data_IF_989246392560
#
_entry.id   IF_989246392560
#
_cell.length_a   1.000
_cell.length_b   1.000
_cell.length_c   1.000
_cell.angle_alpha   90.00
_cell.angle_beta   90.00
_cell.angle_gamma   90.00
#
_symmetry.space_group_name_H-M   'P 1'
#
loop_
_entity.id
_entity.type
_entity.pdbx_description
1 polymer ?
#
# COMPACT_ATOMS: atom_id res chain seq x y z
N UNK A 1 2.48 12.78 42.37
CA UNK A 1 3.87 12.14 42.08
C UNK A 1 3.60 12.78 40.28
N UNK A 2 4.28 13.28 39.72
CA UNK A 2 3.80 13.88 37.91
C UNK A 2 3.93 12.48 37.21
N UNK A 3 3.18 12.19 36.00
CA UNK A 3 3.16 11.04 35.42
C UNK A 3 4.46 11.52 34.39
N UNK A 4 4.64 10.57 33.53
CA UNK A 4 5.68 10.66 32.29
C UNK A 4 4.38 11.19 31.27
N UNK A 5 5.29 11.86 30.10
CA UNK A 5 4.32 12.85 29.51
C UNK A 5 4.25 11.89 28.66
N UNK A 6 2.91 11.84 27.38
CA UNK A 6 2.98 10.78 26.13
C UNK A 6 3.86 10.90 25.45
N UNK A 7 4.88 11.81 25.25
CA UNK A 7 5.85 11.85 24.57
C UNK A 7 6.96 11.17 25.23
N UNK A 8 7.31 11.00 26.42
CA UNK A 8 8.18 10.06 27.21
C UNK A 8 8.01 8.88 26.97
N UNK A 9 6.38 8.92 26.94
CA UNK A 9 5.52 7.01 26.74
C UNK A 9 5.76 6.76 25.54
N UNK A 10 5.72 7.80 24.33
CA UNK A 10 5.75 7.24 22.97
C UNK A 10 7.72 6.40 22.68
N UNK A 11 8.29 7.23 23.04
CA UNK A 11 9.71 7.06 23.03
C UNK A 11 9.68 5.91 23.32
N UNK A 12 9.58 5.17 25.04
CA UNK A 12 9.89 4.53 25.20
C UNK A 12 8.98 3.23 24.73
N UNK A 13 8.52 2.82 23.51
CA UNK A 13 7.79 1.92 22.66
C UNK A 13 9.32 1.55 22.11
N UNK A 14 10.23 2.23 21.71
CA UNK A 14 11.25 1.74 20.43
C UNK A 14 12.49 2.21 21.73
N UNK A 15 12.66 2.64 22.50
CA UNK A 15 14.23 2.98 23.26
C UNK A 15 13.78 2.51 24.89
N UNK A 16 15.19 2.35 25.29
CA UNK A 16 14.76 1.43 26.75
C UNK A 16 15.30 2.85 27.76
N UNK A 17 13.71 2.44 28.51
CA UNK A 17 13.88 3.37 29.71
C UNK A 17 15.51 3.90 30.99
N UNK A 18 15.11 5.08 31.07
CA UNK A 18 16.37 5.31 32.06
C UNK A 18 16.40 4.91 33.38
N UNK A 19 17.47 4.89 34.50
CA UNK A 19 17.07 4.40 35.64
C UNK A 19 15.95 4.79 36.59
N UNK A 20 15.67 6.28 36.18
CA UNK A 20 14.90 7.04 36.97
C UNK A 20 13.34 6.31 36.18
N UNK A 21 13.16 6.63 35.10
CA UNK A 21 11.70 5.99 34.28
C UNK A 21 11.60 4.72 34.88
N UNK A 22 11.95 4.13 34.68
CA UNK A 22 12.61 2.49 35.44
C UNK A 22 11.83 2.50 36.51
N UNK A 23 12.20 3.31 37.61
CA UNK A 23 11.92 3.24 38.98
C UNK A 23 10.33 3.79 39.27
N UNK A 24 10.07 4.95 38.24
CA UNK A 24 8.84 5.30 37.84
C UNK A 24 7.97 4.10 37.60
N UNK A 25 7.77 3.63 36.72
CA UNK A 25 7.43 2.82 35.71
C UNK A 25 6.64 1.50 37.31
N UNK A 26 7.96 1.24 37.68
CA UNK A 26 7.87 0.00 38.71
C UNK A 26 6.79 0.20 39.74
N UNK A 27 6.90 1.56 39.49
CA UNK A 27 5.58 2.45 40.91
C UNK A 27 4.15 2.83 40.30
N UNK A 28 4.15 3.17 39.06
CA UNK A 28 2.99 3.62 38.47
C UNK A 28 2.13 3.30 37.25
N UNK A 29 1.26 2.46 37.83
CA UNK A 29 0.13 1.56 37.68
C UNK A 29 -0.07 1.78 35.71
N UNK A 30 -0.88 3.06 35.78
CA UNK A 30 -1.33 4.13 34.90
C UNK A 30 -0.25 4.06 33.88
N UNK A 31 1.13 4.59 34.41
CA UNK A 31 1.91 4.58 33.01
C UNK A 31 2.13 3.51 32.14
N UNK A 32 2.88 2.47 33.14
CA UNK A 32 2.58 1.10 32.49
C UNK A 32 1.08 0.48 31.48
N UNK A 33 0.48 0.73 32.23
CA UNK A 33 -1.08 0.05 30.96
C UNK A 33 -0.61 1.30 29.53
N UNK A 34 -1.02 2.63 30.22
CA UNK A 34 -0.46 3.57 28.82
C UNK A 34 0.41 3.04 27.78
N UNK A 35 1.59 2.64 28.62
CA UNK A 35 2.92 2.26 27.86
C UNK A 35 2.46 0.60 26.86
N UNK A 36 1.79 0.03 27.64
CA UNK A 36 1.55 -1.26 26.94
C UNK A 36 0.65 -1.40 25.88
N UNK A 37 -0.64 -0.30 26.40
CA UNK A 37 -1.58 0.10 25.34
C UNK A 37 -0.38 0.98 23.72
N UNK A 38 0.51 1.76 24.42
CA UNK A 38 0.89 2.21 23.20
C UNK A 38 2.07 1.22 22.64
N UNK A 39 2.37 0.28 22.80
CA UNK A 39 3.00 -1.10 22.37
C UNK A 39 2.23 -2.18 21.45
N UNK A 40 1.02 -2.74 22.37
CA UNK A 40 0.01 -3.37 21.41
C UNK A 40 -0.44 -2.33 20.27
N UNK A 41 -1.02 -1.48 20.22
CA UNK A 41 -0.89 -0.46 19.04
C UNK A 41 0.17 -0.75 17.64
N UNK A 42 1.69 -0.17 18.53
CA UNK A 42 2.42 -0.71 17.67
C UNK A 42 2.79 -1.74 16.75
N UNK A 43 2.36 -2.74 17.49
CA UNK A 43 2.58 -4.49 17.18
C UNK A 43 1.19 -4.91 15.89
N UNK A 44 -0.20 -3.74 16.82
CA UNK A 44 -1.08 -4.35 15.30
C UNK A 44 -0.75 -3.02 14.19
N UNK A 45 -0.27 -2.27 14.42
CA UNK A 45 0.22 -1.14 12.75
C UNK A 45 1.47 -2.23 12.33
N UNK A 46 2.11 -2.66 13.00
CA UNK A 46 3.17 -3.38 11.82
C UNK A 46 3.40 -4.76 11.47
N UNK A 47 1.50 -5.46 12.50
CA UNK A 47 1.59 -6.52 11.66
C UNK A 47 0.70 -6.22 10.61
N UNK A 48 0.21 -5.19 9.64
CA UNK A 48 -0.36 -4.60 8.62
C UNK A 48 0.56 -5.11 7.54
N UNK A 49 -0.03 -5.43 5.84
CA UNK A 49 1.04 -6.06 5.05
C UNK A 49 1.65 -4.37 4.19
N UNK A 50 2.59 -5.06 4.00
CA UNK A 50 3.39 -3.87 3.13
C UNK A 50 3.10 -3.50 2.38
N UNK A 51 2.86 -2.19 2.34
CA UNK A 51 2.11 -1.44 1.50
C UNK A 51 3.26 -1.22 0.35
N UNK A 52 3.35 -2.03 -1.20
CA UNK A 52 4.23 -1.34 -1.56
C UNK A 52 3.86 -0.29 -2.36
N UNK A 53 5.32 0.77 -2.47
CA UNK A 53 5.00 2.19 -3.15
C UNK A 53 4.89 2.16 -4.58
N UNK A 54 4.34 2.53 -5.21
CA UNK A 54 3.94 2.62 -6.39
C UNK A 54 4.94 3.16 -7.22
N UNK A 55 4.88 2.35 -8.15
CA UNK A 55 5.49 1.99 -9.29
C UNK A 55 5.80 3.44 -9.86
N UNK A 56 6.33 4.35 -8.87
CA UNK A 56 6.86 5.69 -9.79
C UNK A 56 8.01 6.16 -9.86
N UNK A 57 8.89 7.06 -10.47
CA UNK A 57 10.28 7.33 -10.68
C UNK A 57 11.44 7.39 -9.35
N UNK A 58 11.71 6.25 -9.26
CA UNK A 58 12.42 6.18 -7.76
C UNK A 58 13.57 7.00 -8.09
N UNK A 59 14.10 6.50 -9.52
CA UNK A 59 15.79 7.81 -9.54
C UNK A 59 15.20 8.94 -9.23
N UNK A 60 13.85 9.70 -9.79
CA UNK A 60 13.89 11.09 -9.33
C UNK A 60 13.80 11.77 -8.77
N UNK A 61 13.42 10.86 -7.25
CA UNK A 61 13.59 10.83 -5.61
C UNK A 61 14.63 10.84 -5.59
N UNK A 62 15.54 9.88 -5.68
CA UNK A 62 16.89 9.42 -5.47
C UNK A 62 17.59 10.87 -6.17
N UNK A 63 17.58 11.15 -7.18
CA UNK A 63 18.24 12.48 -7.99
C UNK A 63 17.72 13.74 -7.07
N UNK A 64 16.70 13.49 -6.54
CA UNK A 64 16.19 15.17 -5.40
C UNK A 64 16.83 15.11 -4.20
N UNK A 65 16.98 13.23 -3.93
CA UNK A 65 17.40 13.46 -2.34
C UNK A 65 19.00 13.80 -2.42
N UNK A 66 19.79 13.03 -3.56
CA UNK A 66 21.16 13.75 -3.55
C UNK A 66 21.67 15.42 -4.14
N UNK A 67 20.48 15.74 -4.76
CA UNK A 67 20.77 17.80 -4.68
C UNK A 67 20.52 17.97 -3.37
N UNK A 68 19.66 17.54 -2.59
CA UNK A 68 19.09 18.48 -1.18
C UNK A 68 20.80 17.66 -0.29
N UNK A 69 21.70 16.87 -0.75
CA UNK A 69 22.55 16.18 0.46
C UNK A 69 22.08 15.79 1.00
N UNK A 70 20.93 14.81 0.97
CA UNK A 70 19.97 13.73 2.13
C UNK A 70 20.85 12.30 1.63
N UNK A 71 21.40 12.14 0.49
CA UNK A 71 21.72 11.07 -0.05
C UNK A 71 23.11 11.63 -0.39
N UNK A 72 24.30 10.46 -0.27
CA UNK A 72 25.47 10.59 -0.89
C UNK A 72 25.37 9.72 -2.43
N UNK A 73 25.33 10.34 -3.36
CA UNK A 73 25.86 9.76 -4.26
C UNK A 73 27.08 8.75 -4.17
N UNK A 74 27.11 8.03 -3.67
CA UNK A 74 27.75 7.14 -3.94
C UNK A 74 28.79 6.54 -5.54
N UNK A 75 29.06 7.49 -5.75
CA UNK A 75 30.23 7.76 -7.11
C UNK A 75 30.94 6.29 -7.03
N UNK A 76 31.25 5.23 -8.10
CA UNK A 76 31.61 4.12 -8.36
C UNK A 76 32.56 3.92 -6.93
N UNK A 77 31.90 2.51 -6.26
CA UNK A 77 32.53 2.28 -5.37
C UNK A 77 34.14 2.25 -5.45
N UNK A 78 34.63 2.81 -5.15
CA UNK A 78 36.70 2.87 -5.46
C UNK A 78 36.74 1.81 -4.60
N UNK A 79 37.20 0.56 -4.89
CA UNK A 79 37.50 -1.14 -4.40
C UNK A 79 39.00 -0.47 -4.27
N UNK A 80 38.96 -0.74 -3.05
CA UNK A 80 40.23 -0.45 -2.46
C UNK A 80 41.48 -1.79 -3.32
N UNK A 81 42.50 -1.51 -3.25
CA UNK A 81 43.16 -2.15 -4.29
C UNK A 81 43.91 -3.32 -3.93
N UNK A 82 43.57 -4.53 -3.94
CA UNK A 82 44.61 -5.23 -3.76
C UNK A 82 45.04 -6.78 -4.78
N UNK A 83 46.07 -6.33 -5.73
CA UNK A 83 46.87 -7.38 -6.28
C UNK A 83 46.27 -8.11 -7.59
N UNK A 84 46.78 -7.65 -8.55
CA UNK A 84 47.34 -8.62 -9.72
C UNK A 84 45.94 -9.13 -10.33
N UNK A 85 45.37 -8.60 -11.52
CA UNK A 85 44.46 -9.30 -12.55
C UNK A 85 43.54 -10.29 -12.69
N UNK A 86 42.75 -10.44 -13.03
CA UNK A 86 41.36 -11.35 -13.01
C UNK A 86 40.74 -11.82 -14.12
N UNK A 87 41.05 -10.90 -15.04
CA UNK A 87 40.02 -10.89 -16.59
C UNK A 87 39.63 -12.34 -16.89
N UNK A 88 40.69 -13.49 -17.10
CA UNK A 88 40.51 -14.77 -17.47
C UNK A 88 39.71 -15.34 -16.08
N UNK A 89 40.15 -15.48 -15.15
CA UNK A 89 39.51 -15.90 -13.62
C UNK A 89 37.36 -15.51 -14.03
N UNK A 90 37.47 -14.14 -14.41
CA UNK A 90 35.83 -14.24 -14.18
C UNK A 90 35.13 -15.04 -16.09
N UNK A 91 36.45 -15.24 -16.92
CA UNK A 91 35.60 -15.78 -18.36
C UNK A 91 35.53 -17.45 -17.56
N UNK A 92 36.23 -18.17 -16.93
CA UNK A 92 35.88 -19.17 -16.69
C UNK A 92 34.89 -19.28 -15.73
N UNK A 93 34.77 -18.84 -15.18
CA UNK A 93 32.97 -18.24 -13.94
C UNK A 93 32.30 -18.52 -14.56
N UNK A 94 32.20 -17.24 -16.40
CA UNK A 94 30.89 -17.39 -16.55
C UNK A 94 30.96 -18.44 -17.54
N UNK A 95 31.82 -19.23 -18.36
CA UNK A 95 31.76 -20.19 -18.78
C UNK A 95 31.18 -21.70 -17.78
N UNK A 96 31.39 -21.51 -16.94
CA UNK A 96 31.39 -23.01 -15.90
C UNK A 96 29.55 -22.04 -15.11
N UNK A 97 28.85 -21.05 -15.15
CA UNK A 97 28.28 -20.56 -14.66
C UNK A 97 26.83 -20.97 -16.17
N UNK A 98 27.37 -20.55 -17.37
CA UNK A 98 26.83 -20.81 -18.20
C UNK A 98 26.35 -22.30 -19.01
N UNK A 99 27.24 -23.10 -18.87
CA UNK A 99 27.31 -24.58 -18.77
C UNK A 99 26.66 -25.38 -17.98
N UNK A 100 26.50 -25.04 -16.50
CA UNK A 100 26.15 -25.21 -15.39
C UNK A 100 24.32 -25.46 -15.62
N UNK A 101 24.24 -23.74 -16.08
CA UNK A 101 22.80 -23.05 -15.97
C UNK A 101 22.15 -24.21 -17.06
N UNK A 102 22.85 -24.33 -18.32
CA UNK A 102 22.38 -24.82 -19.41
C UNK A 102 21.96 -26.07 -18.99
N UNK A 103 22.49 -26.89 -18.40
CA UNK A 103 22.21 -28.54 -18.15
C UNK A 103 21.15 -28.32 -17.42
N UNK A 104 21.04 -27.46 -16.02
CA UNK A 104 20.04 -28.09 -15.22
C UNK A 104 18.50 -27.16 -15.47
N UNK A 105 18.74 -26.49 -16.44
CA UNK A 105 17.18 -25.35 -16.87
C UNK A 105 17.09 -26.66 -18.50
N UNK A 106 17.93 -27.04 -18.94
CA UNK A 106 17.02 -28.23 -19.98
C UNK A 106 16.29 -29.45 -19.63
N UNK A 107 16.80 -29.91 -18.07
CA UNK A 107 16.29 -30.82 -17.46
C UNK A 107 14.60 -30.22 -17.01
N UNK A 108 15.06 -29.26 -16.48
CA UNK A 108 13.55 -28.83 -15.76
C UNK A 108 12.20 -28.29 -16.93
N UNK A 109 13.17 -27.50 -17.65
CA UNK A 109 11.83 -27.85 -19.12
C UNK A 109 11.41 -29.23 -19.51
N UNK A 110 12.29 -30.38 -19.81
CA UNK A 110 11.85 -31.65 -20.43
C UNK A 110 11.19 -32.30 -19.25
N UNK A 111 11.43 -31.62 -18.14
CA UNK A 111 10.52 -33.08 -16.85
C UNK A 111 8.88 -32.29 -16.50
N UNK A 112 8.31 -31.47 -17.35
CA UNK A 112 7.32 -30.56 -16.74
C UNK A 112 6.98 -29.63 -15.44
N UNK A 113 7.79 -29.01 -14.98
CA UNK A 113 7.55 -28.33 -13.38
C UNK A 113 6.12 -27.97 -13.00
N UNK A 114 5.95 -27.98 -11.74
CA UNK A 114 4.65 -27.78 -11.69
C UNK A 114 4.17 -26.29 -12.55
N UNK A 115 2.94 -26.62 -12.83
CA UNK A 115 2.31 -25.63 -13.26
C UNK A 115 1.56 -23.96 -12.30
N UNK A 116 2.52 -23.03 -12.68
CA UNK A 116 2.23 -22.19 -12.06
C UNK A 116 0.61 -21.44 -11.92
N UNK A 117 -0.24 -21.75 -11.28
CA UNK A 117 -1.26 -20.99 -11.72
C UNK A 117 -1.75 -19.48 -12.30
N UNK A 118 -1.51 -20.00 -13.24
CA UNK A 118 -1.65 -18.32 -14.26
C UNK A 118 -3.40 -18.63 -14.32
N UNK A 119 -3.74 -17.84 -13.16
CA UNK A 119 -5.34 -17.34 -13.51
C UNK A 119 -5.40 -17.08 -15.29
N UNK A 120 -6.15 -17.79 -15.98
CA UNK A 120 -6.82 -18.14 -17.01
C UNK A 120 -7.88 -16.62 -17.39
N UNK A 121 -7.36 -16.11 -17.72
CA UNK A 121 -7.92 -14.84 -18.29
C UNK A 121 -8.27 -15.24 -19.57
N UNK A 122 -9.80 -15.36 -19.39
CA UNK A 122 -10.75 -16.05 -20.22
C UNK A 122 -10.69 -14.91 -21.61
N UNK A 123 -9.79 -15.05 -22.55
CA UNK A 123 -9.91 -14.24 -23.66
C UNK A 123 -11.35 -14.72 -24.50
N UNK A 124 -12.18 -13.29 -24.13
CA UNK A 124 -13.20 -13.90 -25.01
C UNK A 124 -13.48 -12.90 -26.33
N UNK A 125 -13.74 -13.75 -27.59
CA UNK A 125 -13.73 -13.72 -28.74
C UNK A 125 -14.60 -12.89 -29.00
N UNK A 126 -15.33 -11.86 -29.92
CA UNK A 126 -16.55 -11.12 -29.98
C UNK A 126 -16.53 -11.65 -31.75
N UNK A 127 -16.91 -11.91 -32.33
CA UNK A 127 -17.27 -11.45 -33.99
C UNK A 127 -17.42 -10.66 -34.40
N UNK A 128 -18.19 -9.47 -34.06
CA UNK A 128 -18.84 -8.14 -34.15
C UNK A 128 -18.72 -7.22 -32.77
N UNK A 129 -18.81 -5.98 -33.11
CA UNK A 129 -18.48 -4.90 -32.62
C UNK A 129 -19.62 -5.02 -31.51
N UNK A 130 -21.00 -5.26 -32.22
CA UNK A 130 -22.38 -4.84 -31.47
C UNK A 130 -22.20 -6.33 -30.80
N UNK A 131 -21.71 -7.17 -31.04
CA UNK A 131 -21.48 -8.79 -29.86
C UNK A 131 -20.56 -8.26 -28.70
N UNK A 132 -19.48 -7.74 -28.84
CA UNK A 132 -18.31 -7.60 -28.22
C UNK A 132 -19.16 -6.46 -27.25
N UNK A 133 -20.22 -5.78 -27.43
CA UNK A 133 -20.75 -4.55 -26.45
C UNK A 133 -21.86 -5.65 -25.72
N UNK A 134 -22.88 -6.13 -26.17
CA UNK A 134 -23.45 -6.93 -25.26
C UNK A 134 -23.12 -7.97 -24.62
N UNK A 135 -22.22 -8.38 -25.12
CA UNK A 135 -20.73 -9.16 -23.81
C UNK A 135 -20.46 -8.72 -23.22
N UNK A 136 -19.55 -7.07 -23.15
CA UNK A 136 -19.69 -5.75 -21.95
C UNK A 136 -20.88 -5.66 -21.20
N UNK A 137 -21.60 -5.53 -21.36
CA UNK A 137 -23.31 -5.64 -20.67
C UNK A 137 -23.40 -6.30 -19.93
N UNK A 138 -23.52 -7.92 -20.46
CA UNK A 138 -23.65 -8.71 -19.80
C UNK A 138 -22.58 -8.92 -18.47
N UNK A 139 -21.02 -8.93 -19.01
CA UNK A 139 -20.14 -9.18 -18.11
C UNK A 139 -20.28 -8.22 -16.83
N UNK A 140 -20.92 -6.93 -17.46
CA UNK A 140 -20.64 -5.91 -16.23
C UNK A 140 -21.80 -6.10 -14.75
N UNK A 141 -23.25 -6.32 -15.42
CA UNK A 141 -24.49 -7.02 -14.46
C UNK A 141 -24.00 -7.82 -13.78
N UNK A 142 -23.25 -8.87 -14.47
CA UNK A 142 -22.56 -10.15 -13.45
C UNK A 142 -22.14 -9.70 -12.89
N UNK A 143 -20.44 -9.24 -12.75
CA UNK A 143 -19.29 -8.03 -11.69
C UNK A 143 -20.42 -7.55 -10.95
N UNK A 144 -21.47 -6.61 -11.10
CA UNK A 144 -22.51 -5.86 -10.68
C UNK A 144 -23.05 -6.69 -9.20
N UNK A 145 -23.49 -7.23 -9.68
CA UNK A 145 -24.37 -8.47 -8.99
C UNK A 145 -23.16 -9.11 -7.81
N UNK A 146 -22.43 -9.57 -8.36
CA UNK A 146 -21.53 -10.50 -7.96
C UNK A 146 -20.64 -10.14 -6.62
N UNK A 147 -20.36 -8.40 -7.08
CA UNK A 147 -20.11 -7.42 -5.86
C UNK A 147 -21.35 -6.68 -4.89
N UNK A 148 -22.58 -6.84 -5.08
CA UNK A 148 -23.54 -7.12 -4.22
C UNK A 148 -24.00 -7.76 -3.41
N UNK A 149 -23.46 -9.10 -3.96
CA UNK A 149 -23.46 -10.29 -3.12
C UNK A 149 -22.32 -10.71 -2.43
N UNK A 150 -21.17 -10.43 -2.94
CA UNK A 150 -20.35 -10.33 -2.14
C UNK A 150 -20.16 -9.37 -0.56
N UNK A 151 -20.57 -8.18 -0.83
CA UNK A 151 -20.97 -6.93 0.60
C UNK A 151 -21.99 -7.67 1.49
N UNK A 152 -23.09 -8.90 0.49
CA UNK A 152 -23.90 -8.84 1.39
C UNK A 152 -23.55 -10.30 2.77
N UNK A 153 -22.05 -10.57 1.99
CA UNK A 153 -21.31 -11.91 2.59
C UNK A 153 -20.80 -10.95 3.96
N UNK A 154 -19.77 -10.24 3.42
CA UNK A 154 -19.04 -9.17 4.34
C UNK A 154 -19.10 -8.48 5.07
N UNK A 155 -20.62 -8.30 5.13
CA UNK A 155 -21.74 -7.02 5.77
C UNK A 155 -22.36 -7.96 7.22
N UNK A 156 -22.21 -9.23 7.15
CA UNK A 156 -22.97 -9.66 8.31
C UNK A 156 -21.74 -10.05 9.27
N UNK A 157 -20.77 -9.53 8.91
CA UNK A 157 -19.45 -10.03 9.96
C UNK A 157 -18.92 -9.01 10.95
N UNK A 158 -19.04 -8.17 11.12
CA UNK A 158 -19.04 -6.96 11.99
C UNK A 158 -20.36 -6.47 12.71
N UNK A 159 -20.73 -7.16 13.75
CA UNK A 159 -21.75 -6.81 14.92
C UNK A 159 -21.92 -5.65 14.71
N UNK A 160 -22.90 -5.16 15.17
CA UNK A 160 -23.82 -4.24 15.54
C UNK A 160 -23.84 -3.04 14.19
N UNK A 161 -25.17 -3.20 13.59
CA UNK A 161 -26.25 -2.01 13.78
C UNK A 161 -25.49 -0.99 13.19
N UNK A 162 -25.79 -0.47 11.63
CA UNK A 162 -26.42 0.09 10.96
C UNK A 162 -26.09 -0.39 9.35
N UNK A 163 -27.13 -0.09 8.76
CA UNK A 163 -26.86 -0.02 7.20
C UNK A 163 -26.50 1.18 6.49
N UNK A 164 -25.61 2.00 7.35
CA UNK A 164 -25.53 3.70 7.11
C UNK A 164 -23.46 3.06 7.22
N UNK A 165 -23.46 3.46 5.96
CA UNK A 165 -21.69 3.58 5.34
C UNK A 165 -21.39 5.14 6.72
N UNK A 166 -20.55 4.74 7.46
CA UNK A 166 -20.19 5.81 8.37
C UNK A 166 -20.32 7.13 7.65
N UNK A 167 -20.04 7.99 7.90
CA UNK A 167 -19.71 9.32 6.55
C UNK A 167 -18.32 9.43 6.95
N UNK A 168 -17.73 9.43 8.13
CA UNK A 168 -16.38 9.28 8.19
C UNK A 168 -15.83 8.36 6.89
N UNK A 169 -15.63 7.13 7.31
CA UNK A 169 -15.02 6.16 6.06
C UNK A 169 -15.91 6.47 4.70
N UNK A 170 -16.83 7.06 4.39
CA UNK A 170 -16.88 7.62 3.07
C UNK A 170 -16.93 8.97 2.62
N UNK A 171 -15.88 9.43 3.45
CA UNK A 171 -15.38 11.08 3.91
C UNK A 171 -13.81 10.53 2.99
N UNK A 172 -13.53 9.78 3.51
CA UNK A 172 -12.05 9.03 3.47
C UNK A 172 -11.65 8.57 2.07
N UNK A 173 -13.03 8.02 1.50
CA UNK A 173 -12.95 7.16 0.63
C UNK A 173 -12.83 8.29 -0.59
N UNK A 174 -13.71 9.35 -0.44
CA UNK A 174 -13.72 10.66 -1.59
C UNK A 174 -12.55 10.89 -1.46
N UNK A 175 -11.83 11.33 -0.79
CA UNK A 175 -10.76 12.20 -0.38
C UNK A 175 -9.39 10.96 -1.40
N UNK A 176 -9.46 10.00 -0.95
CA UNK A 176 -8.74 8.90 -2.14
C UNK A 176 -9.20 9.39 -3.46
N UNK A 177 -10.47 8.85 -4.20
CA UNK A 177 -10.92 9.75 -5.59
C UNK A 177 -10.48 10.59 -6.03
N UNK A 178 -10.73 11.92 -4.69
CA UNK A 178 -10.47 13.12 -5.89
C UNK A 178 -8.43 12.97 -5.76
N UNK A 179 -8.19 12.57 -5.33
CA UNK A 179 -6.46 12.49 -5.03
C UNK A 179 -6.15 11.93 -6.26
N UNK A 180 -6.51 10.33 -6.56
CA UNK A 180 -6.50 10.09 -7.91
C UNK A 180 -6.92 10.37 -9.06
N UNK A 181 -8.28 11.18 -8.83
CA UNK A 181 -8.73 11.62 -9.91
C UNK A 181 -7.70 13.15 -10.13
N UNK A 182 -7.24 14.03 -9.54
CA UNK A 182 -6.05 15.18 -9.80
C UNK A 182 -4.52 14.25 -10.38
N UNK A 183 -4.60 13.40 -10.05
CA UNK A 183 -3.32 12.53 -10.66
C UNK A 183 -3.58 12.07 -12.42
N UNK A 184 -4.82 11.39 -12.40
CA UNK A 184 -5.77 11.19 -13.77
C UNK A 184 -5.63 12.25 -14.75
N UNK A 185 -6.06 13.51 -14.14
CA UNK A 185 -6.10 14.65 -14.77
C UNK A 185 -4.88 15.68 -15.16
N UNK A 186 -3.67 14.86 -14.36
CA UNK A 186 -2.43 15.54 -14.98
C UNK A 186 -1.87 14.59 -16.08
N UNK A 187 -2.40 13.20 -16.09
CA UNK A 187 -2.18 12.54 -17.34
C UNK A 187 -2.79 12.68 -18.57
N UNK A 188 -4.11 12.67 -18.31
CA UNK A 188 -5.28 13.20 -19.60
C UNK A 188 -6.16 14.65 -19.50
N UNK A 189 -5.31 15.75 -19.22
CA UNK A 189 -5.79 17.08 -19.13
C UNK A 189 -7.20 16.92 -19.93
N UNK A 190 -7.41 16.53 -21.13
CA UNK A 190 -8.18 16.90 -22.13
C UNK A 190 -9.19 15.77 -21.76
N UNK A 191 -9.20 14.95 -21.36
CA UNK A 191 -10.54 13.94 -21.31
C UNK A 191 -11.65 14.55 -20.76
N UNK A 192 -12.48 14.45 -20.93
CA UNK A 192 -14.06 14.32 -20.60
C UNK A 192 -14.20 13.62 -19.37
N UNK A 193 -14.06 12.37 -19.50
CA UNK A 193 -14.68 11.26 -18.59
C UNK A 193 -14.05 11.67 -17.30
N UNK A 194 -12.44 11.55 -17.36
CA UNK A 194 -11.87 12.27 -16.08
C UNK A 194 -12.28 13.24 -15.28
N UNK A 195 -12.55 14.05 -15.84
CA UNK A 195 -12.43 15.35 -15.54
C UNK A 195 -14.00 15.21 -14.84
N UNK A 196 -15.23 14.89 -15.68
CA UNK A 196 -16.31 14.40 -15.21
C UNK A 196 -16.36 13.82 -13.82
N UNK A 197 -16.06 12.53 -13.84
CA UNK A 197 -15.56 12.11 -12.33
C UNK A 197 -14.72 12.94 -11.30
N UNK A 198 -14.19 13.32 -11.63
CA UNK A 198 -13.15 14.43 -10.44
C UNK A 198 -14.12 15.71 -9.88
N UNK A 199 -15.28 16.07 -10.77
CA UNK A 199 -15.89 17.35 -10.31
C UNK A 199 -17.21 16.66 -9.30
N UNK A 200 -17.65 15.62 -10.02
CA UNK A 200 -18.67 14.34 -9.16
C UNK A 200 -17.99 14.30 -7.82
N UNK A 201 -17.04 13.76 -7.70
CA UNK A 201 -15.99 13.36 -6.65
C UNK A 201 -16.13 14.09 -5.53
N UNK A 202 -15.49 15.33 -6.51
CA UNK A 202 -15.69 17.18 -5.27
C UNK A 202 -16.65 17.30 -4.79
N UNK A 203 -17.66 17.74 -5.34
CA UNK A 203 -19.14 17.57 -5.32
C UNK A 203 -19.94 16.83 -3.82
N UNK A 204 -19.65 15.61 -4.21
CA UNK A 204 -20.34 14.33 -3.29
C UNK A 204 -19.19 14.38 -1.80
N UNK A 205 -17.72 14.83 -1.77
CA UNK A 205 -17.12 15.59 -0.76
C UNK A 205 -17.80 16.39 -0.16
N UNK A 206 -17.77 17.55 -1.04
CA UNK A 206 -18.37 18.70 -0.56
C UNK A 206 -19.77 18.62 0.40
N UNK A 207 -21.07 17.29 -0.03
CA UNK A 207 -21.70 17.49 0.49
C UNK A 207 -21.80 16.31 1.94
N UNK A 208 -20.74 14.99 1.87
CA UNK A 208 -20.12 14.59 2.69
C UNK A 208 -20.21 15.72 4.19
N UNK A 209 -18.86 16.21 3.71
CA UNK A 209 -18.35 17.07 4.84
C UNK A 209 -19.75 18.20 5.50
N UNK A 210 -20.78 18.97 4.60
CA UNK A 210 -21.61 19.40 5.36
C UNK A 210 -22.73 18.06 5.87
N UNK A 211 -22.85 17.04 5.67
CA UNK A 211 -23.87 16.39 6.54
C UNK A 211 -22.71 15.91 7.94
N UNK A 212 -21.74 15.98 7.86
CA UNK A 212 -21.08 15.78 9.26
C UNK A 212 -20.91 16.63 9.99
N UNK A 213 -20.77 17.94 9.15
CA UNK A 213 -20.82 19.43 10.24
C UNK A 213 -22.43 19.17 10.98
N UNK A 214 -23.46 18.65 10.57
CA UNK A 214 -24.80 18.96 10.78
C UNK A 214 -24.74 17.99 12.10
N UNK A 215 -24.50 16.94 11.84
CA UNK A 215 -24.36 15.83 12.41
C UNK A 215 -24.19 16.23 14.17
N UNK A 216 -22.77 16.56 14.11
CA UNK A 216 -22.24 16.96 14.86
C UNK A 216 -22.91 18.72 16.07
N UNK A 217 -23.67 18.81 14.91
CA UNK A 217 -24.29 20.17 16.00
C UNK A 217 -25.22 19.78 16.83
N UNK A 218 -25.89 18.70 16.01
CA UNK A 218 -27.14 18.12 17.00
C UNK A 218 -27.17 17.30 18.10
N UNK A 219 -25.70 16.92 18.33
CA UNK A 219 -25.33 15.84 19.53
C UNK A 219 -24.71 16.69 20.50
N UNK A 220 -25.23 18.17 20.91
CA UNK A 220 -24.66 18.87 22.16
C UNK A 220 -25.68 18.96 22.55
N UNK A 221 -26.77 18.49 22.86
CA UNK A 221 -28.19 19.03 23.89
C UNK A 221 -28.91 17.98 24.03
#
# INVERSE_FOLDING_TARGET
MRHLSNEDLARLVEEAPSPEERRHLASCHRCVAELDALREQTEALGSLPDLLPPSGDWRELERRLAREGLVKEDGPSGTPGFGLGPGWLRAAAALVLFLGGAGTGAVLARNGGPEAPGRAVATVEAGSAEEAARILDDAEERYVNALAQYRRLTGTGSEEESGVVDPASRFAALEALVAAGQAAVRQAPTDPFINGILVSSMAERQATLRQISTASTDDWF
#
